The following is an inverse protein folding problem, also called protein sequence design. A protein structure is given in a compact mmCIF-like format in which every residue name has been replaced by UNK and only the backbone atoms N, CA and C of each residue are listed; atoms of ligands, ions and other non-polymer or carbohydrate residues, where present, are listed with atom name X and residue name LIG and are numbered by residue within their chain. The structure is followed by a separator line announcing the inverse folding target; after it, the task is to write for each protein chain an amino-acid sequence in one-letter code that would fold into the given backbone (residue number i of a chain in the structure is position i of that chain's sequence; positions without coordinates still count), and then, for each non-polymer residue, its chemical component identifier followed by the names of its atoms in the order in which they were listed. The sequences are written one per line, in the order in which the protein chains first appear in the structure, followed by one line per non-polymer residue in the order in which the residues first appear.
data_IF_076974780587
#
_entry.id   IF_076974780587
#
_cell.length_a   1.000
_cell.length_b   1.000
_cell.length_c   1.000
_cell.angle_alpha   90.00
_cell.angle_beta   90.00
_cell.angle_gamma   90.00
#
_symmetry.space_group_name_H-M   'P 1'
#
loop_
_entity.id
_entity.type
_entity.pdbx_description
1 polymer ?
#
# COMPACT_ATOMS: atom_id res chain seq x y z
N UNK A 1 43.70 14.67 -7.92
CA UNK A 1 43.55 13.38 -7.83
C UNK A 1 42.42 13.31 -6.51
N UNK A 2 41.00 13.07 -6.56
CA UNK A 2 39.96 13.25 -5.44
C UNK A 2 40.42 11.76 -5.29
N UNK A 3 40.42 11.44 -3.73
CA UNK A 3 40.69 10.36 -2.93
C UNK A 3 38.96 9.78 -2.70
N UNK A 4 39.32 8.38 -3.38
CA UNK A 4 38.20 7.51 -3.53
C UNK A 4 37.57 6.53 -2.07
N UNK A 5 37.85 7.31 -1.00
CA UNK A 5 37.65 6.59 0.47
C UNK A 5 37.18 7.69 1.46
N UNK A 6 36.03 8.69 0.70
CA UNK A 6 35.07 9.03 1.53
C UNK A 6 34.38 8.08 2.05
N UNK A 7 33.84 8.04 3.63
CA UNK A 7 32.87 7.41 3.84
C UNK A 7 31.78 7.67 3.55
N UNK A 8 31.10 6.63 2.75
CA UNK A 8 29.54 7.39 2.53
C UNK A 8 28.62 7.30 3.66
N UNK A 9 28.33 8.12 4.37
CA UNK A 9 27.40 8.67 5.46
C UNK A 9 26.23 7.78 5.29
N UNK A 10 26.25 6.42 5.90
CA UNK A 10 24.65 5.76 5.62
C UNK A 10 23.89 7.15 5.73
N UNK A 11 22.66 6.36 4.99
CA UNK A 11 20.78 7.40 4.43
C UNK A 11 20.39 7.67 5.71
N UNK A 12 20.32 9.06 6.71
CA UNK A 12 19.84 8.87 7.90
C UNK A 12 18.01 8.77 7.57
N UNK A 13 18.10 7.52 8.15
CA UNK A 13 16.22 6.82 8.01
C UNK A 13 15.88 7.78 8.67
N UNK A 14 14.68 8.86 8.62
CA UNK A 14 13.79 9.75 9.16
C UNK A 14 13.10 8.62 10.10
N UNK A 15 12.60 9.68 11.11
CA UNK A 15 11.87 8.81 12.24
C UNK A 15 10.51 8.30 11.94
N UNK A 16 10.46 7.07 12.44
CA UNK A 16 9.01 6.61 12.37
C UNK A 16 7.81 7.56 12.11
N UNK A 17 7.67 8.00 13.11
CA UNK A 17 6.49 9.28 12.85
C UNK A 17 6.50 9.89 11.88
N UNK A 18 8.06 10.14 11.65
CA UNK A 18 7.76 11.19 9.98
C UNK A 18 7.27 10.26 8.98
N UNK A 19 7.81 9.39 8.61
CA UNK A 19 7.39 8.39 7.52
C UNK A 19 6.07 7.84 7.60
N UNK A 20 5.52 7.49 9.01
CA UNK A 20 4.20 7.22 9.22
C UNK A 20 3.38 8.57 8.71
N UNK A 21 3.43 9.43 9.27
CA UNK A 21 2.63 11.08 8.71
C UNK A 21 2.71 10.90 7.27
N UNK A 22 3.75 10.59 6.73
CA UNK A 22 3.68 10.42 4.44
C UNK A 22 2.51 9.63 3.90
N UNK A 23 3.06 8.00 5.05
CA UNK A 23 1.99 7.14 4.84
C UNK A 23 0.30 7.68 4.96
N UNK A 24 0.25 8.18 5.89
CA UNK A 24 -1.27 8.58 6.18
C UNK A 24 -1.71 9.45 4.64
N UNK A 25 -0.66 10.72 4.50
CA UNK A 25 -0.75 11.23 3.24
C UNK A 25 -1.30 10.89 2.53
N UNK A 26 -0.84 10.07 1.88
CA UNK A 26 -0.74 9.22 0.54
C UNK A 26 -2.04 8.19 0.70
N UNK A 27 -2.17 7.98 1.73
CA UNK A 27 -3.74 7.26 1.93
C UNK A 27 -5.08 7.97 1.71
N UNK A 28 -5.24 9.45 2.40
CA UNK A 28 -5.82 10.30 2.69
C UNK A 28 -5.92 11.18 1.34
N UNK A 29 -4.97 10.88 0.33
CA UNK A 29 -5.04 11.06 -0.95
C UNK A 29 -5.49 10.57 -2.36
N UNK A 30 -5.51 9.23 -1.94
CA UNK A 30 -5.90 7.77 -2.36
C UNK A 30 -7.90 8.12 -2.39
N UNK A 31 -8.26 8.25 -0.82
CA UNK A 31 -9.39 8.06 -0.43
C UNK A 31 -9.72 9.16 -1.29
N UNK A 32 -9.17 10.16 -1.25
CA UNK A 32 -10.40 11.25 -1.65
C UNK A 32 -10.24 11.34 -3.46
N UNK A 33 -9.75 10.27 -3.74
CA UNK A 33 -9.81 9.60 -5.39
C UNK A 33 -10.69 8.90 -5.05
N UNK A 34 -10.79 8.07 -4.18
CA UNK A 34 -11.72 7.08 -4.85
C UNK A 34 -13.20 7.58 -3.92
N UNK A 35 -13.11 8.39 -3.53
CA UNK A 35 -14.24 9.10 -3.01
C UNK A 35 -15.02 9.81 -3.70
N UNK A 36 -14.84 10.16 -4.90
CA UNK A 36 -15.47 10.65 -6.52
C UNK A 36 -16.29 9.38 -7.02
N UNK A 37 -15.97 8.18 -6.52
CA UNK A 37 -16.23 6.77 -7.70
C UNK A 37 -17.60 6.42 -6.21
N UNK A 38 -17.88 6.94 -5.45
CA UNK A 38 -18.81 5.99 -4.50
C UNK A 38 -20.27 6.17 -4.90
N UNK A 39 -20.30 6.43 -5.92
CA UNK A 39 -21.85 6.32 -6.30
C UNK A 39 -22.85 5.25 -6.16
N UNK A 40 -22.42 4.33 -5.67
CA UNK A 40 -22.82 2.83 -5.07
C UNK A 40 -22.68 2.90 -3.63
N UNK A 41 -24.04 2.46 -3.09
CA UNK A 41 -23.79 2.50 -1.29
C UNK A 41 -23.47 0.91 -0.72
N UNK A 42 -23.51 1.26 0.65
CA UNK A 42 -22.52 0.05 1.04
C UNK A 42 -22.74 -1.22 1.01
N UNK A 43 -24.02 -1.83 -0.15
CA UNK A 43 -23.76 -3.27 -0.28
C UNK A 43 -22.77 -3.42 -1.21
N UNK A 44 -22.43 -2.19 -2.27
CA UNK A 44 -21.54 -2.52 -3.82
C UNK A 44 -20.31 -2.06 -3.21
N UNK A 45 -19.82 -1.73 -2.21
CA UNK A 45 -18.50 -1.42 -1.43
C UNK A 45 -18.49 -3.07 -0.78
N UNK A 46 -19.07 -3.76 0.14
CA UNK A 46 -18.91 -4.87 0.57
C UNK A 46 -18.88 -6.16 -0.44
N UNK A 47 -19.29 -6.11 -1.66
CA UNK A 47 -19.33 -7.05 -2.68
C UNK A 47 -17.98 -6.78 -3.47
N UNK A 48 -17.11 -5.47 -3.64
CA UNK A 48 -15.75 -5.06 -4.34
C UNK A 48 -15.26 -5.59 -2.90
N UNK A 49 -15.04 -5.43 -1.84
CA UNK A 49 -14.11 -5.94 -0.44
C UNK A 49 -13.92 -7.32 -0.76
N UNK A 50 -15.07 -8.03 -1.27
CA UNK A 50 -15.50 -9.08 -0.55
C UNK A 50 -14.58 -10.02 -2.00
N UNK A 51 -14.55 -9.32 -3.57
CA UNK A 51 -14.03 -10.14 -4.36
C UNK A 51 -12.74 -9.73 -4.65
N UNK A 52 -11.64 -8.57 -4.20
CA UNK A 52 -10.67 -8.09 -4.11
C UNK A 52 -10.75 -8.95 -3.07
N UNK A 53 -10.99 -9.17 -1.79
CA UNK A 53 -9.92 -9.97 -0.80
C UNK A 53 -9.82 -11.32 -1.39
N UNK A 54 -10.83 -12.20 -1.83
CA UNK A 54 -10.75 -13.22 -2.77
C UNK A 54 -9.66 -13.58 -3.55
N UNK A 55 -9.37 -12.24 -4.54
CA UNK A 55 -8.45 -12.33 -5.47
C UNK A 55 -6.85 -12.19 -4.79
N UNK A 56 -6.57 -11.09 -4.14
CA UNK A 56 -6.02 -11.36 -3.04
C UNK A 56 -5.12 -12.65 -2.58
N UNK A 57 -6.00 -13.29 -1.56
CA UNK A 57 -5.62 -14.53 -1.10
C UNK A 57 -5.57 -15.65 -1.89
N UNK A 58 -5.85 -15.13 -3.25
CA UNK A 58 -5.67 -16.16 -4.16
C UNK A 58 -3.69 -16.27 -4.39
N UNK A 59 -3.20 -15.33 -4.64
CA UNK A 59 -1.70 -14.47 -4.54
C UNK A 59 -0.76 -14.29 -3.78
N UNK A 60 -1.83 -14.02 -2.14
CA UNK A 60 -1.17 -13.52 -1.39
C UNK A 60 -0.38 -14.77 -0.13
N UNK A 61 0.32 -15.01 1.05
CA UNK A 61 0.25 -15.83 1.58
C UNK A 61 0.01 -17.37 1.23
N UNK A 62 0.69 -17.83 -0.30
CA UNK A 62 0.27 -19.16 -0.20
C UNK A 62 1.64 -20.38 0.12
N UNK A 63 2.00 -19.53 0.91
CA UNK A 63 3.18 -20.55 1.95
C UNK A 63 4.68 -20.76 0.88
N UNK A 64 4.58 -19.84 0.16
CA UNK A 64 6.41 -20.24 -0.69
C UNK A 64 7.20 -19.57 0.11
N UNK A 65 8.37 -19.53 -0.58
CA UNK A 65 9.77 -19.23 0.65
C UNK A 65 10.38 -17.49 0.32
N UNK A 66 9.55 -16.61 -0.56
CA UNK A 66 9.06 -15.41 -0.88
C UNK A 66 7.97 -14.71 -0.26
N UNK A 67 7.47 -15.58 0.94
CA UNK A 67 6.20 -15.20 2.00
C UNK A 67 7.46 -14.51 3.16
N UNK A 68 8.13 -14.94 3.26
CA UNK A 68 9.20 -14.81 4.40
C UNK A 68 10.01 -13.59 4.27
N UNK A 69 9.55 -13.07 3.40
CA UNK A 69 10.63 -11.21 2.93
C UNK A 69 9.49 -10.70 2.71
N UNK A 70 8.43 -10.84 1.91
CA UNK A 70 7.09 -9.84 1.67
C UNK A 70 6.50 -9.19 2.98
N UNK A 71 6.87 -8.05 3.28
CA UNK A 71 5.88 -6.97 4.47
C UNK A 71 4.45 -7.74 4.23
N UNK A 72 3.75 -7.82 3.40
CA UNK A 72 2.59 -8.12 3.42
C UNK A 72 1.96 -9.49 3.70
N UNK A 73 2.41 -10.06 3.81
CA UNK A 73 2.78 -11.80 4.09
C UNK A 73 3.10 -11.84 5.24
N UNK A 74 4.12 -11.00 6.14
CA UNK A 74 4.54 -10.63 7.64
C UNK A 74 3.03 -10.05 8.45
N UNK A 75 2.46 -9.44 7.94
CA UNK A 75 1.29 -8.97 8.18
C UNK A 75 0.12 -9.64 8.61
N UNK A 76 -0.20 -10.74 7.25
CA UNK A 76 -1.09 -12.01 7.30
C UNK A 76 -0.91 -12.91 8.26
N UNK A 77 0.31 -13.13 8.20
CA UNK A 77 0.89 -14.28 9.06
C UNK A 77 0.47 -13.74 10.89
N UNK A 78 0.88 -12.53 11.02
CA UNK A 78 0.88 -12.21 12.64
C UNK A 78 -0.74 -12.35 12.73
N UNK A 79 -1.33 -12.03 11.54
CA UNK A 79 -3.42 -11.23 11.88
C UNK A 79 -3.55 -12.87 11.97
N UNK A 80 -2.84 -14.70 11.60
CA UNK A 80 -3.37 -15.62 11.25
C UNK A 80 -2.75 -16.30 12.56
N UNK A 81 -1.70 -15.96 13.23
CA UNK A 81 -1.14 -16.43 14.48
C UNK A 81 -2.17 -15.89 15.84
N UNK A 82 -3.07 -15.00 15.41
CA UNK A 82 -4.29 -14.63 16.85
C UNK A 82 -5.40 -15.30 16.56
N UNK A 83 -5.76 -15.59 18.53
CA UNK A 83 -6.31 -16.41 18.71
C UNK A 83 -7.92 -15.91 18.11
N UNK A 84 -9.15 -16.57 17.85
CA UNK A 84 -9.91 -16.52 16.99
C UNK A 84 -11.16 -15.14 18.31
N UNK A 85 -10.42 -15.46 19.13
CA UNK A 85 -11.11 -14.41 20.03
C UNK A 85 -10.85 -13.21 20.09
N UNK A 86 -9.33 -13.15 19.80
CA UNK A 86 -8.49 -12.10 19.94
C UNK A 86 -8.94 -11.34 18.30
N UNK A 87 -8.60 -11.58 17.20
CA UNK A 87 -10.05 -11.29 16.08
C UNK A 87 -10.59 -10.79 16.50
N UNK A 88 -11.74 -11.51 16.94
CA UNK A 88 -13.25 -10.46 17.06
C UNK A 88 -13.18 -9.56 17.82
N UNK A 89 -12.36 -9.58 19.03
CA UNK A 89 -11.95 -7.97 19.51
C UNK A 89 -11.15 -7.05 18.59
N UNK A 90 -10.49 -7.49 18.41
CA UNK A 90 -9.93 -6.47 16.92
C UNK A 90 -10.59 -6.10 15.69
N UNK A 91 -11.61 -6.96 15.50
CA UNK A 91 -12.56 -6.73 14.12
C UNK A 91 -13.57 -5.46 15.12
N UNK A 92 -14.37 -5.70 16.37
CA UNK A 92 -15.04 -4.75 17.19
C UNK A 92 -14.39 -3.66 17.32
N UNK A 93 -13.29 -3.33 17.55
CA UNK A 93 -12.40 -1.85 17.81
C UNK A 93 -11.93 -1.58 16.46
N UNK A 94 -11.90 -2.07 15.52
CA UNK A 94 -12.02 -2.09 14.19
C UNK A 94 -13.10 -1.08 13.66
N UNK A 95 -13.91 -1.69 13.45
CA UNK A 95 -15.09 -1.08 13.00
C UNK A 95 -15.36 0.33 14.23
N UNK A 96 -15.62 -0.25 15.76
CA UNK A 96 -15.29 1.37 15.66
C UNK A 96 -14.82 2.47 15.90
N UNK A 97 -13.67 1.95 15.40
CA UNK A 97 -12.23 3.06 15.01
C UNK A 97 -12.80 3.75 13.56
N UNK A 98 -13.40 2.77 12.68
CA UNK A 98 -13.68 3.63 11.43
C UNK A 98 -14.97 4.08 11.40
N UNK A 99 -15.94 3.88 12.19
CA UNK A 99 -16.82 4.16 12.23
C UNK A 99 -16.38 6.15 13.19
N UNK A 100 -15.91 6.18 13.74
CA UNK A 100 -14.67 7.49 14.43
C UNK A 100 -14.44 8.50 13.66
N UNK A 101 -13.47 7.41 12.43
CA UNK A 101 -13.21 8.49 11.86
C UNK A 101 -13.60 8.72 10.49
N UNK A 102 -14.77 8.30 9.82
CA UNK A 102 -16.03 8.39 9.05
C UNK A 102 -16.44 9.55 10.04
N UNK A 103 -16.65 9.77 11.21
CA UNK A 103 -17.40 11.20 11.68
C UNK A 103 -15.98 12.04 11.14
N UNK A 104 -14.91 11.97 11.55
CA UNK A 104 -14.21 12.98 11.30
C UNK A 104 -14.22 13.77 10.12
N UNK A 105 -13.98 12.72 8.95
CA UNK A 105 -13.75 12.85 7.52
C UNK A 105 -15.26 14.07 7.59
N UNK A 106 -16.44 13.74 7.42
CA UNK A 106 -17.16 14.46 7.14
C UNK A 106 -17.25 16.22 7.62
N UNK A 107 -16.65 15.75 9.10
CA UNK A 107 -16.26 17.66 8.85
C UNK A 107 -15.12 18.30 8.34
N UNK A 108 -14.62 17.64 7.47
CA UNK A 108 -13.49 18.06 6.28
C UNK A 108 -14.33 19.20 5.49
N UNK A 109 -14.01 20.23 5.32
CA UNK A 109 -14.44 20.82 4.08
C UNK A 109 -14.53 20.50 2.85
N UNK A 110 -15.03 20.30 1.64
CA UNK A 110 -14.44 19.91 0.37
C UNK A 110 -13.28 21.19 -0.10
N UNK A 111 -12.38 20.65 -0.58
CA UNK A 111 -10.64 21.53 -1.05
C UNK A 111 -11.46 22.22 -2.41
N UNK A 112 -10.40 23.38 -2.82
CA UNK A 112 -11.03 24.16 -3.55
C UNK A 112 -10.26 23.43 -4.96
N UNK A 113 -10.98 23.39 -5.98
CA UNK A 113 -10.47 22.76 -7.22
C UNK A 113 -9.42 22.81 -7.91
N UNK A 114 -8.37 24.01 -7.43
CA UNK A 114 -7.58 24.77 -8.05
C UNK A 114 -5.91 24.35 -8.03
N UNK A 115 -5.51 23.35 -7.53
CA UNK A 115 -4.42 23.02 -7.41
C UNK A 115 -3.61 22.24 -8.40
N UNK A 116 -2.43 22.56 -9.16
CA UNK A 116 -1.86 21.70 -9.68
C UNK A 116 -1.15 20.21 -9.48
N UNK A 117 -1.84 19.11 -9.56
CA UNK A 117 -1.62 17.29 -9.29
C UNK A 117 0.07 17.67 -9.29
N UNK A 118 0.81 17.47 -8.19
CA UNK A 118 2.22 17.18 -8.39
C UNK A 118 2.35 15.75 -8.08
N UNK A 119 2.03 14.42 -8.68
CA UNK A 119 2.47 13.24 -8.29
C UNK A 119 3.42 13.18 -8.16
N UNK A 120 3.98 12.15 -7.81
CA UNK A 120 5.43 11.28 -7.66
C UNK A 120 5.77 10.69 -8.80
N UNK A 121 6.42 11.39 -9.36
CA UNK A 121 6.95 10.80 -10.36
C UNK A 121 8.26 9.98 -10.63
N UNK A 122 6.90 8.39 -10.74
CA UNK A 122 7.54 6.82 -10.91
C UNK A 122 8.09 6.90 -12.57
N UNK A 123 9.89 6.63 -12.14
CA UNK A 123 10.02 6.44 -13.86
C UNK A 123 9.82 4.94 -14.30
N UNK A 124 9.06 5.12 -15.09
CA UNK A 124 8.50 3.87 -16.00
C UNK A 124 9.61 3.37 -16.77
N UNK A 125 10.30 2.34 -16.33
CA UNK A 125 11.47 1.56 -16.99
C UNK A 125 10.29 0.36 -17.75
N UNK A 126 10.91 0.28 -18.99
CA UNK A 126 10.19 -0.51 -19.88
C UNK A 126 11.68 -1.62 -19.78
N UNK A 127 10.53 -2.80 -19.47
CA UNK A 127 11.20 -3.71 -19.25
C UNK A 127 11.49 -5.03 -20.50
N UNK A 128 10.58 -4.36 -21.32
CA UNK A 128 10.40 -5.25 -22.93
C UNK A 128 12.18 -4.68 -23.86
N UNK A 129 13.03 -4.29 -23.72
CA UNK A 129 13.66 -4.15 -24.86
C UNK A 129 14.94 -4.80 -24.24
N UNK A 130 14.63 -6.10 -23.38
CA UNK A 130 16.01 -6.76 -23.06
C UNK A 130 15.67 -8.28 -23.56
N UNK A 131 15.58 -8.62 -24.53
CA UNK A 131 15.05 -10.07 -25.18
C UNK A 131 15.06 -10.43 -26.65
N UNK A 132 15.80 -9.66 -27.48
CA UNK A 132 15.78 -10.42 -28.67
C UNK A 132 17.58 -10.02 -29.41
N UNK A 133 18.29 -10.63 -28.51
CA UNK A 133 19.37 -10.52 -29.27
C UNK A 133 19.74 -12.48 -28.80
N UNK A 134 19.14 -13.06 -29.56
CA UNK A 134 19.30 -14.70 -29.59
C UNK A 134 18.71 -15.07 -31.57
N UNK A 135 20.23 -14.35 -32.46
CA UNK A 135 20.66 -14.43 -33.49
C UNK A 135 22.00 -14.98 -33.20
N UNK A 136 22.21 -16.31 -32.98
CA UNK A 136 23.60 -17.30 -33.95
C UNK A 136 24.66 -16.79 -33.79
N UNK A 137 25.51 -17.55 -33.15
CA UNK A 137 26.82 -17.56 -33.49
C UNK A 137 27.19 -19.36 -32.71
N UNK A 138 28.03 -20.17 -34.19
CA UNK A 138 28.23 -21.15 -33.80
C UNK A 138 29.51 -20.88 -32.74
N UNK A 139 29.39 -22.30 -32.42
CA UNK A 139 30.73 -23.36 -31.23
C UNK A 139 30.42 -22.76 -29.40
#
# INVERSE_FOLDING_TARGET
MSDPNEPQEPPAVGSVGEEAAKLFGALADLARQQGADLGGGLGGLADQAASLAQDVNSHIATGSAECRYCPVCRVVHAVRETSPEVRTHLLTAASSFLQAAAGLLETVPPADQGAPQRGPEVERIDLDDAGDDTTDGPW
#
